data_IF_665727180229
#
_entry.id   IF_665727180229
#
_cell.length_a   1.000
_cell.length_b   1.000
_cell.length_c   1.000
_cell.angle_alpha   90.00
_cell.angle_beta   90.00
_cell.angle_gamma   90.00
#
_symmetry.space_group_name_H-M   'P 1'
#
loop_
_entity.id
_entity.type
_entity.pdbx_description
1 polymer ?
#
# COMPACT_ATOMS: atom_id res chain seq x y z
N UNK A 1 12.02 5.23 -4.49
CA UNK A 1 13.01 5.32 -5.74
C UNK A 1 11.86 4.61 -6.92
N UNK A 2 11.41 5.40 -7.29
CA UNK A 2 10.47 4.79 -8.79
C UNK A 2 11.78 4.75 -10.05
N UNK A 3 11.66 3.36 -10.51
CA UNK A 3 12.38 2.70 -10.91
C UNK A 3 12.50 2.48 -12.74
N UNK A 4 12.49 4.04 -13.73
CA UNK A 4 12.57 3.91 -14.66
C UNK A 4 14.04 3.01 -15.45
N UNK A 5 14.15 1.31 -15.15
CA UNK A 5 15.36 0.79 -15.30
C UNK A 5 15.35 1.30 -17.25
N UNK A 6 16.39 1.65 -17.32
CA UNK A 6 16.95 2.25 -18.59
C UNK A 6 17.05 0.74 -19.80
N UNK A 7 15.91 0.41 -20.14
CA UNK A 7 16.25 -0.77 -21.17
C UNK A 7 16.10 -0.05 -22.63
N UNK A 8 16.05 -0.88 -23.84
CA UNK A 8 15.66 -0.22 -24.79
C UNK A 8 14.06 -0.43 -24.86
N UNK A 9 13.39 -0.40 -23.47
CA UNK A 9 11.84 -0.48 -23.53
C UNK A 9 11.38 1.16 -22.87
N UNK A 10 12.59 1.96 -22.48
CA UNK A 10 11.96 3.02 -21.48
C UNK A 10 12.04 3.84 -22.01
N UNK A 11 11.88 4.06 -23.49
CA UNK A 11 11.04 4.86 -24.61
C UNK A 11 9.72 4.83 -24.10
N UNK A 12 9.11 3.48 -23.97
CA UNK A 12 7.74 3.30 -23.69
C UNK A 12 7.10 3.35 -22.25
N UNK A 13 7.99 3.62 -21.59
CA UNK A 13 7.64 3.96 -20.18
C UNK A 13 7.30 5.44 -19.34
N UNK A 14 6.04 5.36 -19.68
CA UNK A 14 4.69 6.44 -19.08
C UNK A 14 4.32 6.19 -17.65
N UNK A 15 4.42 5.69 -16.88
CA UNK A 15 4.09 5.05 -15.52
C UNK A 15 4.97 4.81 -14.92
N UNK A 16 5.34 5.52 -13.55
CA UNK A 16 5.90 5.24 -11.97
C UNK A 16 4.96 4.70 -11.39
N UNK A 17 5.57 3.79 -10.80
CA UNK A 17 4.97 3.11 -9.66
C UNK A 17 5.73 2.71 -8.57
N UNK A 18 5.29 2.92 -7.41
CA UNK A 18 5.95 2.84 -6.06
C UNK A 18 4.98 1.95 -4.94
N UNK A 19 5.68 0.82 -5.00
CA UNK A 19 4.78 -0.24 -3.96
C UNK A 19 6.23 -0.87 -2.68
N UNK A 20 6.04 -0.10 -1.82
CA UNK A 20 7.26 -0.01 -0.70
C UNK A 20 6.84 0.35 0.95
N UNK A 21 7.67 0.87 1.13
CA UNK A 21 7.05 1.47 2.29
C UNK A 21 5.34 2.20 2.62
N UNK A 22 5.55 3.17 1.26
CA UNK A 22 4.20 3.70 0.67
C UNK A 22 3.92 3.06 -0.34
N UNK A 23 3.19 3.73 -0.97
CA UNK A 23 2.07 3.39 -2.02
C UNK A 23 1.54 4.67 -3.20
N UNK A 24 2.10 4.77 -4.12
CA UNK A 24 1.65 6.00 -4.94
C UNK A 24 1.59 5.52 -6.63
N UNK A 25 1.90 6.45 -7.35
CA UNK A 25 1.61 6.43 -8.54
C UNK A 25 1.83 6.99 -9.60
N UNK A 26 2.78 7.89 -10.65
CA UNK A 26 2.62 9.09 -11.70
C UNK A 26 2.38 8.55 -12.98
N UNK A 27 2.33 9.39 -13.62
CA UNK A 27 2.29 8.99 -15.26
C UNK A 27 2.02 9.76 -16.27
N UNK A 28 2.29 10.04 -17.44
CA UNK A 28 2.69 11.37 -18.50
C UNK A 28 0.73 11.32 -19.04
N UNK A 29 0.75 13.00 -18.29
CA UNK A 29 -0.75 13.02 -19.08
C UNK A 29 -0.89 14.04 -19.99
N UNK A 30 -1.57 14.37 -20.83
CA UNK A 30 -1.53 15.30 -21.54
C UNK A 30 -2.08 17.35 -21.39
N UNK A 31 -1.33 18.27 -21.58
CA UNK A 31 -1.76 19.59 -20.84
C UNK A 31 -2.74 19.67 -21.13
N UNK A 32 -3.84 19.16 -22.13
CA UNK A 32 -5.05 19.85 -22.32
C UNK A 32 -5.89 19.11 -21.29
N UNK A 33 -5.73 17.90 -20.65
CA UNK A 33 -5.84 17.62 -19.42
C UNK A 33 -6.04 17.90 -18.33
N UNK A 34 -4.90 18.63 -18.56
CA UNK A 34 -3.86 19.03 -16.69
C UNK A 34 -4.98 20.31 -16.56
N UNK A 35 -5.99 20.74 -15.87
CA UNK A 35 -6.79 22.25 -16.12
C UNK A 35 -5.75 22.95 -15.18
N UNK A 36 -5.29 22.50 -14.33
CA UNK A 36 -4.67 23.48 -12.97
C UNK A 36 -3.29 23.45 -13.49
N UNK A 37 -2.59 23.23 -14.52
CA UNK A 37 -1.05 23.02 -14.63
C UNK A 37 -1.20 24.89 -15.44
N UNK A 38 0.02 24.98 -14.45
CA UNK A 38 0.18 26.43 -15.37
C UNK A 38 1.64 26.98 -15.51
N UNK A 39 2.62 25.65 -15.46
CA UNK A 39 3.80 25.62 -16.19
C UNK A 39 3.97 26.04 -18.05
N UNK A 40 5.29 25.29 -18.27
CA UNK A 40 5.29 25.27 -20.11
C UNK A 40 4.33 24.52 -20.85
N UNK A 41 3.52 25.52 -21.33
CA UNK A 41 2.39 25.42 -22.23
C UNK A 41 2.86 24.55 -23.46
N UNK A 42 3.92 24.81 -24.20
CA UNK A 42 4.93 24.71 -25.31
C UNK A 42 5.01 23.13 -25.45
N UNK A 43 5.05 22.50 -24.38
CA UNK A 43 5.15 20.61 -24.00
C UNK A 43 3.64 20.48 -24.50
N UNK A 44 3.53 19.37 -25.53
CA UNK A 44 1.90 18.44 -25.18
C UNK A 44 1.95 17.52 -24.06
N UNK A 45 3.02 17.74 -22.95
CA UNK A 45 2.28 16.48 -21.85
C UNK A 45 3.03 16.79 -20.47
N UNK A 46 2.65 16.74 -19.75
CA UNK A 46 3.05 16.81 -17.91
C UNK A 46 3.29 15.58 -17.26
N UNK A 47 3.63 15.23 -16.24
CA UNK A 47 3.73 14.63 -15.01
C UNK A 47 2.79 15.04 -14.35
N UNK A 48 1.84 13.71 -13.53
CA UNK A 48 1.03 13.79 -12.72
C UNK A 48 1.26 12.90 -11.68
N UNK A 49 1.58 13.45 -10.84
CA UNK A 49 1.66 12.97 -9.45
C UNK A 49 0.28 12.82 -8.82
N UNK A 50 -0.05 11.08 -8.69
CA UNK A 50 -1.58 10.82 -8.69
C UNK A 50 -1.95 11.17 -6.68
N UNK A 51 -0.87 11.28 -5.95
CA UNK A 51 -0.87 11.13 -4.37
C UNK A 51 -2.34 10.15 -4.06
N UNK A 52 -1.89 9.07 -4.68
CA UNK A 52 -3.11 8.37 -4.98
C UNK A 52 -3.42 7.02 -3.37
N UNK A 53 -2.18 7.56 -2.62
CA UNK A 53 -2.50 6.93 -0.77
C UNK A 53 -3.91 7.28 -0.37
N UNK A 54 -3.93 8.83 -1.09
CA UNK A 54 -5.45 9.23 0.04
C UNK A 54 -6.73 8.99 -0.63
N UNK A 55 -7.04 8.16 -1.54
CA UNK A 55 -8.09 7.72 -2.14
C UNK A 55 -8.50 6.90 -1.04
N UNK A 56 -10.24 6.89 -0.94
CA UNK A 56 -11.18 6.75 -0.35
C UNK A 56 -11.20 7.20 1.01
N UNK A 57 -10.30 8.35 1.43
CA UNK A 57 -10.39 9.11 2.90
C UNK A 57 -11.49 10.01 2.75
N UNK A 58 -12.12 10.24 1.76
CA UNK A 58 -13.61 10.93 1.67
C UNK A 58 -14.69 9.77 1.49
N UNK A 59 -14.48 8.10 2.29
CA UNK A 59 -15.11 7.27 2.76
C UNK A 59 -15.69 6.32 1.09
N UNK A 60 -15.14 6.34 -0.45
CA UNK A 60 -15.64 6.24 -1.19
C UNK A 60 -15.41 4.76 -1.25
N UNK A 61 -14.13 4.18 0.05
CA UNK A 61 -13.80 2.39 0.14
C UNK A 61 -14.39 2.07 1.24
N UNK A 62 -15.09 2.69 1.76
CA UNK A 62 -15.67 2.67 3.32
C UNK A 62 -16.26 0.79 3.71
N UNK A 63 -17.04 0.63 2.40
CA UNK A 63 -17.94 -0.39 1.70
C UNK A 63 -16.60 -1.24 1.83
N UNK A 64 -15.59 -1.58 1.72
CA UNK A 64 -14.26 -2.67 1.32
C UNK A 64 -13.12 -2.71 2.73
N UNK A 65 -13.53 -1.84 3.45
CA UNK A 65 -12.37 -1.68 4.33
C UNK A 65 -13.10 -2.61 5.54
N UNK A 66 -12.36 -3.63 6.18
CA UNK A 66 -12.24 -4.77 7.03
C UNK A 66 -12.39 -3.67 8.47
N UNK A 67 -12.70 -4.90 9.62
CA UNK A 67 -12.35 -4.29 10.62
C UNK A 67 -10.87 -4.15 11.04
N UNK A 68 -10.17 -5.05 10.45
CA UNK A 68 -8.69 -4.55 10.84
C UNK A 68 -8.02 -2.90 10.00
N UNK A 69 -8.76 -2.71 8.81
CA UNK A 69 -8.32 -1.61 8.36
C UNK A 69 -8.81 -0.77 8.44
N UNK A 70 -9.77 -0.86 9.60
CA UNK A 70 -9.89 0.22 10.71
C UNK A 70 -9.56 0.60 11.74
N UNK A 71 -8.82 -0.71 12.47
CA UNK A 71 -8.13 -0.86 13.58
C UNK A 71 -6.71 -0.37 13.06
N UNK A 72 -5.82 -0.42 11.87
CA UNK A 72 -4.79 0.12 11.68
C UNK A 72 -4.99 1.57 11.06
N UNK A 73 -6.03 2.01 10.38
CA UNK A 73 -5.73 3.72 10.45
C UNK A 73 -6.14 4.39 11.69
N UNK A 74 -7.38 3.91 12.70
CA UNK A 74 -7.67 4.31 14.07
C UNK A 74 -6.21 4.80 15.10
N UNK A 75 -5.55 3.74 14.78
CA UNK A 75 -4.20 3.88 15.42
C UNK A 75 -2.96 4.27 14.83
N UNK A 76 -3.29 4.71 13.72
CA UNK A 76 -1.88 5.16 12.97
C UNK A 76 -1.65 6.46 13.32
N UNK A 77 -0.54 6.96 12.80
CA UNK A 77 0.34 8.52 13.13
C UNK A 77 -1.00 9.12 12.62
N UNK A 78 -1.60 9.07 11.18
CA UNK A 78 -2.47 10.04 10.14
C UNK A 78 -4.24 9.40 10.46
N UNK A 79 -4.59 9.16 11.37
CA UNK A 79 -6.44 8.97 10.86
C UNK A 79 -6.80 8.95 10.54
N UNK A 80 -7.75 8.52 9.49
CA UNK A 80 -8.83 8.74 8.46
C UNK A 80 -8.26 9.41 7.27
N UNK A 81 -6.59 9.38 6.96
CA UNK A 81 -5.99 10.00 5.99
C UNK A 81 -5.24 8.43 5.10
N UNK A 82 -5.43 8.73 3.95
CA UNK A 82 -3.74 7.37 3.49
C UNK A 82 -4.69 6.20 3.56
N UNK A 83 -6.16 6.28 3.14
CA UNK A 83 -6.61 5.15 3.54
C UNK A 83 -6.55 3.48 2.56
N UNK A 84 -5.97 4.06 1.44
CA UNK A 84 -5.81 3.13 0.00
C UNK A 84 -4.29 2.59 0.12
N UNK A 85 -3.59 4.09 0.55
CA UNK A 85 -1.59 2.86 1.01
C UNK A 85 -1.87 2.36 2.18
N UNK A 86 -2.68 2.70 3.29
CA UNK A 86 -3.28 1.18 4.29
C UNK A 86 -3.39 -0.01 3.59
N UNK A 87 -4.05 0.01 2.81
CA UNK A 87 -4.54 -1.16 2.46
C UNK A 87 -3.81 -1.92 1.55
N UNK A 88 -2.79 -1.38 0.98
CA UNK A 88 -1.41 -2.17 -0.36
C UNK A 88 -0.04 -1.99 0.56
N UNK A 89 0.45 -1.27 1.15
CA UNK A 89 2.04 -0.44 1.13
C UNK A 89 2.34 -1.55 2.20
N UNK A 90 3.97 -1.60 2.16
CA UNK A 90 4.29 -2.56 3.38
C UNK A 90 4.97 -2.11 4.57
N UNK A 91 4.42 -1.04 4.64
CA UNK A 91 4.48 -0.25 6.23
C UNK A 91 2.55 -1.03 6.83
N UNK A 92 2.31 -1.61 6.09
CA UNK A 92 1.06 -1.76 6.97
C UNK A 92 0.19 -3.71 6.65
N UNK A 93 0.67 -3.86 5.83
CA UNK A 93 0.51 -5.08 5.31
C UNK A 93 0.88 -6.25 6.38
N UNK A 94 1.87 -5.99 7.04
CA UNK A 94 2.72 -7.18 8.09
C UNK A 94 1.48 -7.07 9.27
N UNK A 95 1.18 -5.56 9.48
CA UNK A 95 -0.13 -5.51 10.76
C UNK A 95 -1.18 -6.02 10.02
N UNK A 96 -1.96 -6.35 8.81
CA UNK A 96 -3.45 -6.60 8.48
C UNK A 96 -2.86 -7.70 8.77
N UNK A 97 -2.27 -8.59 8.39
CA UNK A 97 -1.23 -9.93 8.86
C UNK A 97 -1.61 -10.64 10.43
N UNK A 98 -1.14 -10.00 10.91
CA UNK A 98 -0.82 -9.65 12.60
C UNK A 98 -2.23 -9.99 13.02
N UNK A 99 -3.02 -8.89 12.93
CA UNK A 99 -4.66 -8.50 13.47
C UNK A 99 -5.25 -9.69 12.86
N UNK A 100 -5.15 -10.19 11.86
CA UNK A 100 -6.26 -11.35 11.60
C UNK A 100 -5.84 -12.56 12.05
N UNK A 101 -4.04 -12.85 12.57
CA UNK A 101 -3.55 -13.80 13.10
C UNK A 101 -4.36 -13.73 14.56
N UNK A 102 -4.00 -12.67 15.26
CA UNK A 102 -4.32 -12.66 16.79
C UNK A 102 -5.89 -13.21 16.68
N UNK A 103 -6.69 -12.04 15.95
CA UNK A 103 -8.59 -12.37 15.97
C UNK A 103 -8.80 -13.93 15.75
N UNK A 104 -8.13 -14.49 14.49
CA UNK A 104 -8.43 -15.75 14.62
C UNK A 104 -7.68 -16.88 16.04
N UNK A 105 -6.59 -16.65 16.39
CA UNK A 105 -6.28 -17.42 17.39
C UNK A 105 -7.28 -16.86 18.85
N UNK A 106 -7.80 -15.39 19.09
CA UNK A 106 -8.72 -15.51 20.11
C UNK A 106 -10.05 -16.63 19.96
N UNK A 107 -10.21 -16.61 18.56
CA UNK A 107 -11.62 -17.09 18.28
C UNK A 107 -11.18 -18.73 18.39
N UNK A 108 -10.23 -19.21 19.38
CA UNK A 108 -9.35 -20.43 19.23
C UNK A 108 -9.43 -21.19 17.52
N UNK A 109 -9.35 -20.20 16.65
CA UNK A 109 -9.33 -21.27 15.15
C UNK A 109 -7.89 -21.71 15.04
N UNK A 110 -6.87 -20.58 15.66
CA UNK A 110 -5.47 -20.52 15.30
C UNK A 110 -4.61 -20.81 17.05
N UNK A 111 -3.31 -21.47 16.47
CA UNK A 111 -2.65 -21.94 18.08
C UNK A 111 -3.87 -22.26 19.57
N UNK A 112 -4.72 -22.92 19.06
CA UNK A 112 -5.66 -23.06 20.52
C UNK A 112 -5.76 -22.00 21.35
N UNK A 113 -5.79 -21.01 20.53
CA UNK A 113 -5.48 -19.47 21.57
C UNK A 113 -4.57 -19.27 21.80
N UNK A 114 -3.42 -19.60 22.15
CA UNK A 114 -2.12 -19.32 22.67
C UNK A 114 -1.55 -18.47 21.57
N UNK A 115 -1.03 -17.18 22.06
CA UNK A 115 -0.43 -16.12 21.22
C UNK A 115 1.06 -15.71 21.96
N UNK A 116 2.02 -15.43 21.43
CA UNK A 116 3.92 -15.45 21.85
C UNK A 116 3.02 -13.85 21.97
N UNK A 117 3.95 -13.15 23.10
CA UNK A 117 4.09 -12.28 23.32
C UNK A 117 4.46 -10.97 22.02
N UNK A 118 5.68 -12.02 21.46
CA UNK A 118 5.61 -10.97 19.83
C UNK A 118 4.31 -10.68 18.78
N UNK A 119 3.57 -11.77 19.34
CA UNK A 119 2.05 -11.53 18.28
C UNK A 119 0.97 -10.45 19.05
N UNK A 120 1.09 -10.21 20.08
CA UNK A 120 0.56 -9.42 21.22
C UNK A 120 1.22 -8.10 20.35
N UNK A 121 2.45 -7.66 20.05
CA UNK A 121 2.84 -6.37 19.98
C UNK A 121 2.81 -6.00 18.73
N UNK A 122 1.92 -4.72 18.55
CA UNK A 122 1.67 -3.80 17.31
C UNK A 122 3.07 -3.75 16.49
N UNK A 123 3.30 -4.30 15.04
CA UNK A 123 4.24 -3.92 13.88
C UNK A 123 4.98 -4.91 14.08
N UNK A 124 5.47 -5.87 15.30
CA UNK A 124 6.29 -7.36 15.58
C UNK A 124 5.88 -8.19 14.10
N UNK A 125 4.92 -8.01 13.31
CA UNK A 125 4.91 -9.05 12.35
C UNK A 125 5.11 -8.20 10.62
N UNK A 126 6.62 -7.99 10.50
CA UNK A 126 6.80 -7.30 9.32
C UNK A 126 6.09 -7.95 7.89
N UNK A 127 6.26 -7.40 6.90
CA UNK A 127 5.60 -7.41 5.75
C UNK A 127 6.79 -8.30 4.87
N UNK A 128 8.14 -8.46 5.20
CA UNK A 128 9.51 -9.47 4.63
C UNK A 128 8.91 -10.78 5.58
N UNK A 129 8.17 -11.22 6.85
CA UNK A 129 7.79 -12.23 6.98
C UNK A 129 6.09 -12.96 6.12
N UNK A 130 5.58 -11.66 5.68
CA UNK A 130 4.33 -12.41 4.47
C UNK A 130 5.42 -12.48 3.53
N UNK A 131 6.28 -12.24 2.90
CA UNK A 131 7.00 -12.82 1.70
C UNK A 131 7.80 -14.19 1.98
N UNK A 132 8.67 -14.23 2.92
CA UNK A 132 8.97 -15.19 3.11
C UNK A 132 8.32 -16.54 3.75
N UNK A 133 6.66 -16.21 4.13
CA UNK A 133 6.22 -17.49 3.92
C UNK A 133 4.92 -17.56 3.04
N UNK A 134 5.07 -16.52 2.19
CA UNK A 134 4.35 -16.92 0.32
C UNK A 134 5.26 -17.31 -0.05
N UNK A 135 6.55 -17.38 0.06
CA UNK A 135 7.77 -17.93 -0.89
C UNK A 135 7.57 -19.33 -1.61
N UNK A 136 7.74 -19.65 -2.59
CA UNK A 136 7.32 -20.89 -3.60
C UNK A 136 8.54 -21.63 -2.95
N UNK A 137 8.66 -22.84 -2.04
CA UNK A 137 9.97 -23.74 -1.85
C UNK A 137 10.55 -23.84 -3.23
N UNK A 138 11.75 -23.63 -3.61
CA UNK A 138 12.52 -24.20 -5.27
C UNK A 138 12.50 -25.52 -5.27
N UNK A 139 11.66 -26.14 -5.56
CA UNK A 139 11.55 -27.60 -6.60
C UNK A 139 12.90 -27.48 -7.52
N UNK A 140 13.84 -27.83 -6.76
CA UNK A 140 15.29 -28.11 -7.80
C UNK A 140 15.74 -29.78 -7.34
#
# INVERSE_FOLDING_TARGET
>A
MSCAHKTRYSKNCFVGLIIGTGCNACYVEKIENAELFDGDQSKPHVIVNTEWGAFGDDGKLDAIRTKYDREIDEDSLNPGQQRFEKMISGMYMGEIVRLAIVDLANQKKLFEGRLSEQMKTKGAFGTSYVSDIESDKANY
#
